data_IF_304125569273
#
_entry.id   IF_304125569273
#
_cell.length_a   1.000
_cell.length_b   1.000
_cell.length_c   1.000
_cell.angle_alpha   90.00
_cell.angle_beta   90.00
_cell.angle_gamma   90.00
#
_symmetry.space_group_name_H-M   'P 1'
#
loop_
_entity.id
_entity.type
_entity.pdbx_description
1 polymer ?
#
# COMPACT_ATOMS: atom_id res chain seq x y z
N UNK A 1 4.70 1.78 0.94
CA UNK A 1 5.87 0.53 0.98
C UNK A 1 5.37 -0.56 0.09
N UNK A 2 6.59 -1.01 -0.67
CA UNK A 2 6.64 -1.66 -1.79
C UNK A 2 7.36 -3.12 -2.11
N UNK A 3 7.18 -4.15 -2.79
CA UNK A 3 7.75 -5.05 -2.90
C UNK A 3 8.85 -4.81 -4.16
N UNK A 4 10.28 -5.06 -4.66
CA UNK A 4 10.41 -5.00 -5.71
C UNK A 4 9.89 -5.83 -7.20
N UNK A 5 9.59 -5.13 -8.06
CA UNK A 5 8.67 -6.07 -8.96
C UNK A 5 9.47 -7.32 -10.12
N UNK A 6 9.81 -8.65 -9.22
CA UNK A 6 10.44 -9.53 -9.28
C UNK A 6 9.58 -10.21 -9.40
N UNK A 7 9.78 -11.37 -10.69
CA UNK A 7 9.41 -12.62 -11.77
C UNK A 7 8.72 -13.22 -10.22
N UNK A 8 7.63 -14.25 -9.72
CA UNK A 8 7.36 -15.10 -8.91
C UNK A 8 7.64 -14.60 -7.58
N UNK A 9 7.70 -13.50 -7.20
CA UNK A 9 7.96 -12.93 -5.97
C UNK A 9 7.17 -11.72 -6.01
N UNK A 10 6.24 -11.22 -6.87
CA UNK A 10 4.55 -10.43 -6.53
C UNK A 10 3.77 -11.44 -7.19
N UNK A 11 2.71 -10.73 -6.28
CA UNK A 11 0.95 -11.09 -6.63
C UNK A 11 0.76 -12.73 -7.16
N UNK A 12 1.89 -13.40 -6.31
CA UNK A 12 1.19 -14.69 -6.53
C UNK A 12 0.08 -15.75 -6.60
N UNK A 13 -1.04 -14.85 -6.11
CA UNK A 13 -2.34 -15.42 -5.53
C UNK A 13 -2.63 -14.75 -7.60
N UNK A 14 -2.44 -13.60 -8.07
CA UNK A 14 -3.22 -13.33 -9.07
C UNK A 14 -1.99 -14.27 -10.15
N UNK A 15 -0.88 -14.36 -10.06
CA UNK A 15 0.02 -15.74 -10.86
C UNK A 15 -0.50 -16.33 -10.90
N UNK A 16 -1.11 -17.06 -10.20
CA UNK A 16 -1.75 -18.63 -10.13
C UNK A 16 -2.95 -18.36 -11.39
N UNK A 17 -3.55 -17.83 -11.93
CA UNK A 17 -4.90 -17.60 -12.94
C UNK A 17 -4.50 -16.92 -14.05
N UNK A 18 -3.40 -16.14 -14.10
CA UNK A 18 -2.83 -15.21 -15.23
C UNK A 18 -1.05 -15.44 -15.70
N UNK A 19 -0.90 -16.56 -15.02
CA UNK A 19 0.92 -16.45 -15.29
C UNK A 19 1.63 -15.71 -14.69
N UNK A 20 2.99 -15.49 -14.12
CA UNK A 20 3.99 -15.09 -13.57
C UNK A 20 4.58 -13.77 -14.52
N UNK A 21 4.23 -14.00 -15.89
CA UNK A 21 4.57 -12.83 -16.79
C UNK A 21 4.07 -11.84 -16.50
N UNK A 22 2.23 -12.25 -16.78
CA UNK A 22 1.06 -11.22 -16.35
C UNK A 22 1.17 -10.69 -15.19
N UNK A 23 1.20 -11.57 -14.34
CA UNK A 23 1.07 -10.87 -12.51
C UNK A 23 2.21 -10.02 -12.77
N UNK A 24 3.32 -9.54 -12.75
CA UNK A 24 4.62 -8.97 -12.96
C UNK A 24 4.22 -7.55 -13.64
N UNK A 25 3.90 -7.94 -14.96
CA UNK A 25 3.10 -6.46 -15.83
C UNK A 25 1.97 -5.73 -15.04
N UNK A 26 1.20 -6.02 -14.47
CA UNK A 26 0.45 -5.91 -14.13
C UNK A 26 0.36 -4.83 -12.04
N UNK A 27 1.75 -5.93 -11.92
CA UNK A 27 2.45 -4.85 -10.59
C UNK A 27 3.29 -3.84 -10.91
N UNK A 28 3.88 -4.33 -12.38
CA UNK A 28 4.73 -3.07 -12.64
C UNK A 28 3.60 -1.37 -12.99
N UNK A 29 2.36 -1.95 -13.62
CA UNK A 29 1.51 -0.41 -13.75
C UNK A 29 0.97 -0.24 -12.55
N UNK A 30 0.37 -0.84 -11.29
CA UNK A 30 -0.01 -0.40 -10.36
C UNK A 30 1.28 -0.23 -9.66
N UNK A 31 2.17 -0.41 -9.52
CA UNK A 31 3.21 0.56 -8.95
C UNK A 31 3.38 1.64 -9.73
N UNK A 32 3.69 1.96 -11.02
CA UNK A 32 3.98 3.24 -11.75
C UNK A 32 2.96 4.11 -11.70
N UNK A 33 1.57 3.61 -11.39
CA UNK A 33 0.52 4.27 -11.41
C UNK A 33 -0.08 4.94 -9.50
N UNK A 34 0.87 3.82 -8.78
CA UNK A 34 0.88 4.85 -7.34
C UNK A 34 1.57 5.48 -7.31
N UNK A 35 2.92 5.70 -8.04
CA UNK A 35 3.89 6.66 -7.81
C UNK A 35 3.67 7.76 -8.17
N UNK A 36 2.64 7.84 -10.05
CA UNK A 36 1.80 8.88 -10.42
C UNK A 36 0.65 9.91 -9.36
N UNK A 37 0.47 8.96 -8.82
CA UNK A 37 -0.95 9.30 -7.64
C UNK A 37 -0.03 10.47 -6.35
N UNK A 38 1.30 9.64 -5.78
CA UNK A 38 2.00 9.57 -5.06
C UNK A 38 2.92 11.39 -6.03
N UNK A 39 3.67 11.64 -6.84
CA UNK A 39 4.11 12.81 -7.23
C UNK A 39 2.75 13.75 -7.36
N UNK A 40 1.57 13.43 -7.98
CA UNK A 40 0.83 14.11 -8.22
C UNK A 40 0.29 14.96 -7.07
N UNK A 41 0.31 14.16 -5.92
CA UNK A 41 -0.28 15.03 -5.25
C UNK A 41 0.31 16.48 -4.09
N UNK A 42 2.02 16.52 -4.64
CA UNK A 42 2.78 17.50 -3.57
C UNK A 42 3.12 17.02 -2.90
N UNK A 43 3.20 15.79 -1.88
CA UNK A 43 3.36 15.47 -1.17
C UNK A 43 4.71 14.96 -1.33
N UNK A 44 5.68 15.51 -0.01
CA UNK A 44 7.27 14.77 -0.45
C UNK A 44 7.15 13.68 -0.23
N UNK A 45 7.68 12.46 -0.87
CA UNK A 45 7.27 10.73 -0.93
C UNK A 45 8.65 10.23 -1.37
N UNK A 46 8.75 9.13 -0.29
CA UNK A 46 9.85 7.97 0.06
C UNK A 46 9.31 6.83 -0.07
N UNK A 47 10.13 5.88 -0.90
CA UNK A 47 9.52 4.27 -1.08
C UNK A 47 10.60 3.71 -0.44
N UNK A 48 9.80 2.83 0.22
CA UNK A 48 9.87 1.71 0.94
C UNK A 48 10.07 0.20 0.63
N UNK A 49 11.32 -0.03 0.07
CA UNK A 49 10.79 -1.59 -0.80
C UNK A 49 11.56 -2.66 0.51
N UNK A 50 10.60 -4.24 0.23
CA UNK A 50 10.69 -5.18 1.28
C UNK A 50 12.45 -5.50 0.85
N UNK A 51 12.94 -5.33 0.12
CA UNK A 51 14.37 -5.48 -0.36
C UNK A 51 14.84 -4.40 -1.59
N UNK A 52 16.07 -4.28 -2.03
CA UNK A 52 16.87 -3.90 -2.58
C UNK A 52 17.71 -4.74 -3.32
N UNK A 53 17.21 -5.07 -4.22
CA UNK A 53 17.78 -5.83 -5.23
C UNK A 53 17.70 -4.87 -6.80
N UNK A 54 18.64 -5.05 -7.36
CA UNK A 54 18.69 -4.30 -9.12
C UNK A 54 17.97 -3.36 -9.59
N UNK A 55 16.62 -2.96 -8.77
CA UNK A 55 15.86 -2.21 -9.28
C UNK A 55 16.11 -0.86 -9.45
N UNK A 56 17.08 -0.70 -9.52
CA UNK A 56 17.01 0.70 -8.74
C UNK A 56 16.58 2.11 -9.98
N UNK A 57 16.68 1.90 -11.08
CA UNK A 57 16.80 2.89 -11.95
C UNK A 57 15.50 3.01 -12.31
N UNK A 58 14.54 2.75 -12.64
CA UNK A 58 13.09 3.18 -13.10
C UNK A 58 12.02 4.16 -11.87
N UNK A 59 12.79 4.41 -10.45
CA UNK A 59 12.09 5.35 -9.74
C UNK A 59 12.89 6.02 -9.21
N UNK A 60 13.57 6.65 -9.86
CA UNK A 60 15.10 7.76 -9.82
C UNK A 60 14.41 9.27 -9.00
N UNK A 61 13.27 9.21 -9.03
CA UNK A 61 12.69 10.49 -8.38
C UNK A 61 12.22 10.46 -6.93
N UNK A 62 12.33 8.91 -6.68
CA UNK A 62 12.17 9.27 -4.81
C UNK A 62 13.76 9.05 -4.10
N UNK A 63 13.33 9.10 -3.12
CA UNK A 63 14.22 8.56 -2.02
C UNK A 63 14.29 7.27 -1.89
N UNK A 64 14.94 5.96 -1.50
CA UNK A 64 14.80 4.69 -1.21
C UNK A 64 15.23 4.61 -0.30
N UNK A 65 14.42 3.59 0.14
CA UNK A 65 14.86 2.79 1.43
C UNK A 65 14.60 1.60 1.31
N UNK A 66 15.17 0.37 2.64
CA UNK A 66 15.00 -0.86 2.70
C UNK A 66 14.18 -0.85 4.29
N UNK A 67 12.90 -1.41 3.93
CA UNK A 67 12.16 -2.19 5.51
C UNK A 67 12.72 -2.84 6.07
N UNK A 68 12.52 -2.05 7.17
CA UNK A 68 13.64 -2.96 8.63
C UNK A 68 12.47 -3.57 9.40
N UNK A 69 12.71 -4.64 9.82
CA UNK A 69 11.82 -5.24 11.06
C UNK A 69 11.00 -6.54 10.75
N UNK A 70 11.24 -7.78 11.88
CA UNK A 70 10.64 -9.37 11.67
C UNK A 70 9.53 -8.99 10.94
N UNK A 71 8.78 -8.79 11.26
CA UNK A 71 7.56 -8.35 10.96
C UNK A 71 6.51 -7.51 10.02
N UNK A 72 5.82 -7.34 9.54
CA UNK A 72 4.89 -6.41 9.15
C UNK A 72 4.99 -5.02 9.82
N UNK A 73 4.51 -4.90 10.82
CA UNK A 73 4.21 -4.16 12.10
C UNK A 73 5.56 -3.60 12.09
N UNK A 74 6.57 -4.16 12.50
CA UNK A 74 7.58 -3.46 13.02
C UNK A 74 8.17 -2.81 12.00
N UNK A 75 8.21 -2.94 10.46
CA UNK A 75 8.48 -2.36 9.17
C UNK A 75 7.66 -0.99 9.12
N UNK A 76 6.55 -1.26 9.37
CA UNK A 76 5.56 -0.25 9.35
C UNK A 76 6.18 1.08 10.36
N UNK A 77 6.69 0.39 11.49
CA UNK A 77 6.57 1.49 12.39
C UNK A 77 7.81 2.10 12.59
N UNK A 78 9.32 1.06 11.93
CA UNK A 78 10.77 1.66 11.78
C UNK A 78 10.61 2.63 10.54
N UNK A 79 9.62 2.54 9.54
CA UNK A 79 9.33 3.57 8.31
C UNK A 79 8.76 4.92 9.03
N UNK A 80 7.91 4.67 9.51
CA UNK A 80 6.92 5.89 10.26
C UNK A 80 8.02 6.81 10.80
N UNK A 81 8.90 5.94 11.88
CA UNK A 81 9.73 6.59 12.89
C UNK A 81 10.79 7.22 12.16
N UNK A 82 11.13 6.77 10.68
CA UNK A 82 12.08 7.14 10.15
C UNK A 82 11.89 8.64 9.49
N UNK A 83 10.89 8.48 8.78
CA UNK A 83 10.21 9.76 8.19
C UNK A 83 9.56 10.85 9.19
N UNK A 84 9.20 10.54 9.97
CA UNK A 84 8.57 11.78 11.33
C UNK A 84 9.58 12.22 12.09
N UNK A 85 10.95 12.07 12.16
CA UNK A 85 12.52 12.56 12.40
C UNK A 85 12.36 14.25 11.76
N UNK A 86 11.70 14.67 10.28
CA UNK A 86 12.02 15.36 9.63
C UNK A 86 10.53 16.12 9.04
N UNK A 87 9.66 15.37 9.25
CA UNK A 87 8.07 15.48 9.17
C UNK A 87 7.09 15.86 10.26
N UNK A 88 5.95 16.83 10.20
CA UNK A 88 5.15 16.61 11.58
C UNK A 88 3.74 15.81 11.52
N UNK A 89 4.31 14.92 9.82
CA UNK A 89 3.05 13.98 9.72
C UNK A 89 3.93 13.33 8.18
N UNK A 90 3.09 12.18 8.81
CA UNK A 90 3.48 11.14 7.56
C UNK A 90 2.11 9.92 7.13
N UNK A 91 2.38 9.97 5.67
CA UNK A 91 1.12 9.12 5.51
C UNK A 91 1.86 7.77 4.99
N UNK A 92 1.54 6.73 5.04
CA UNK A 92 2.10 5.20 4.30
C UNK A 92 1.10 4.76 3.60
N UNK A 93 1.18 4.30 2.31
CA UNK A 93 0.35 3.95 0.92
C UNK A 93 0.95 2.16 0.89
N UNK A 94 -0.40 1.43 0.23
CA UNK A 94 0.48 -0.10 -0.14
C UNK A 94 0.87 0.66 -1.91
N UNK A 95 1.16 -0.62 -2.75
CA UNK A 95 1.27 -0.06 -3.88
C UNK A 95 0.56 -0.77 -4.81
N UNK A 96 -0.69 -1.25 -4.31
CA UNK A 96 -1.71 -2.21 -4.57
C UNK A 96 -3.11 -2.03 -5.14
N UNK A 97 -3.69 -0.46 -4.62
CA UNK A 97 -4.77 -0.37 -4.55
C UNK A 97 -4.83 0.78 -5.78
N UNK A 98 -6.12 0.29 -6.87
CA UNK A 98 -5.88 0.59 -8.58
C UNK A 98 -7.29 1.85 -8.52
N UNK A 99 -7.70 2.31 -7.15
CA UNK A 99 -8.55 3.44 -7.15
C UNK A 99 -7.85 4.03 -6.16
N UNK A 100 -6.83 4.42 -5.51
CA UNK A 100 -6.41 5.73 -5.46
C UNK A 100 -5.67 6.64 -5.91
N UNK A 101 -6.16 7.67 -5.12
CA UNK A 101 -5.96 9.33 -5.99
C UNK A 101 -5.68 10.06 -5.33
N UNK A 102 -4.71 10.97 -5.72
CA UNK A 102 -4.28 12.47 -5.56
C UNK A 102 -5.47 13.32 -4.43
N UNK A 103 -6.96 12.94 -5.19
CA UNK A 103 -8.11 13.25 -3.83
C UNK A 103 -8.21 12.52 -2.60
N UNK A 104 -7.87 11.10 -2.60
CA UNK A 104 -7.61 10.84 -1.24
C UNK A 104 -6.20 10.91 -0.36
N UNK A 105 -5.13 11.19 -1.42
CA UNK A 105 -4.21 11.44 -0.39
C UNK A 105 -3.92 12.90 -0.13
N UNK A 106 -5.14 13.76 -0.18
CA UNK A 106 -4.98 15.44 0.22
C UNK A 106 -5.82 15.02 0.86
N UNK A 107 -7.07 14.11 0.88
CA UNK A 107 -7.91 14.04 2.33
C UNK A 107 -7.48 13.78 3.28
N UNK A 108 -6.97 12.34 3.36
CA UNK A 108 -6.11 12.19 4.53
C UNK A 108 -4.97 13.43 4.91
N UNK A 109 -4.19 13.72 4.43
CA UNK A 109 -3.17 14.74 4.72
C UNK A 109 -3.99 15.85 5.64
N UNK A 110 -4.98 16.68 5.56
CA UNK A 110 -5.79 17.76 5.37
C UNK A 110 -6.62 16.92 7.15
N UNK A 111 -7.23 15.09 6.68
CA UNK A 111 -7.53 14.74 8.09
C UNK A 111 -6.42 14.91 9.41
N UNK A 112 -5.47 14.63 8.95
CA UNK A 112 -3.65 14.76 10.02
C UNK A 112 -3.78 16.18 10.35
N UNK A 113 -4.09 16.97 9.93
CA UNK A 113 -4.34 18.16 10.62
C UNK A 113 -5.14 18.33 11.95
N UNK A 114 -6.25 18.00 12.22
CA UNK A 114 -7.40 17.44 13.43
C UNK A 114 -7.19 16.03 14.06
N UNK A 115 -6.73 14.93 13.60
CA UNK A 115 -6.77 13.99 13.95
C UNK A 115 -5.24 13.33 14.37
N UNK A 116 -5.04 11.97 14.80
CA UNK A 116 -3.82 11.39 15.63
C UNK A 116 -3.35 10.47 14.33
N UNK A 117 -4.49 9.90 13.74
CA UNK A 117 -4.50 8.40 13.00
C UNK A 117 -5.50 8.97 12.12
N UNK A 118 -5.06 8.06 10.62
CA UNK A 118 -6.04 8.40 9.63
C UNK A 118 -5.82 6.95 8.74
N UNK A 119 -6.90 5.95 8.71
CA UNK A 119 -6.75 5.09 8.26
C UNK A 119 -7.53 4.64 6.72
N UNK A 120 -7.53 4.34 5.76
CA UNK A 120 -8.30 4.02 4.63
C UNK A 120 -8.30 2.59 4.27
N UNK A 121 -9.26 2.19 4.84
CA UNK A 121 -9.87 0.51 4.89
C UNK A 121 -9.70 0.16 3.49
N UNK A 122 -9.16 -1.20 3.22
CA UNK A 122 -9.10 -1.94 2.14
C UNK A 122 -10.14 -2.93 2.69
N UNK A 123 -10.96 -3.91 1.68
CA UNK A 123 -11.92 -4.77 1.59
C UNK A 123 -11.93 -6.17 2.40
N UNK A 124 -10.33 -6.58 2.36
CA UNK A 124 -10.01 -7.60 2.65
C UNK A 124 -9.36 -7.76 4.28
N UNK A 125 -9.94 -6.46 4.80
CA UNK A 125 -10.05 -6.12 6.23
C UNK A 125 -8.68 -5.66 6.70
N UNK A 126 -7.70 -5.50 5.59
CA UNK A 126 -6.72 -4.40 5.82
C UNK A 126 -6.65 -3.30 6.01
N UNK A 127 -5.88 -2.08 5.65
CA UNK A 127 -5.84 -0.87 5.17
C UNK A 127 -4.92 -0.72 3.70
N UNK A 128 -5.29 0.24 2.68
CA UNK A 128 -4.40 0.80 1.42
C UNK A 128 -3.78 1.52 2.01
N UNK A 129 -3.93 2.69 3.23
CA UNK A 129 -3.60 3.82 3.41
C UNK A 129 -3.52 4.00 5.35
N UNK A 130 -2.59 3.96 5.93
CA UNK A 130 -2.47 4.54 7.54
C UNK A 130 -1.60 5.88 7.28
N UNK A 131 -1.78 7.11 8.24
CA UNK A 131 -1.29 8.51 8.59
C UNK A 131 -1.28 8.65 10.41
N UNK A 132 0.35 8.91 10.55
CA UNK A 132 0.51 9.42 11.62
C UNK A 132 1.01 10.18 11.94
N UNK A 133 1.19 10.85 13.30
CA UNK A 133 1.80 12.45 13.33
C UNK A 133 3.06 11.84 14.33
N UNK A 134 2.61 10.67 14.63
CA UNK A 134 3.56 10.03 15.55
C UNK A 134 3.59 8.59 15.69
N UNK A 135 4.93 7.91 15.64
CA UNK A 135 5.17 6.44 15.70
C UNK A 135 4.76 5.85 16.92
N UNK A 136 4.03 5.20 17.70
CA UNK A 136 3.50 4.52 18.43
C UNK A 136 3.81 2.78 18.72
N UNK A 137 4.55 2.49 19.29
CA UNK A 137 4.68 0.79 18.98
C UNK A 137 3.24 0.32 19.95
N UNK A 138 3.05 0.43 20.54
CA UNK A 138 1.56 -0.06 20.97
C UNK A 138 0.37 -0.01 19.78
N UNK A 139 0.44 1.15 19.27
CA UNK A 139 -0.84 1.16 17.65
C UNK A 139 -0.26 -0.40 16.58
N UNK A 140 0.95 -0.67 17.09
CA UNK A 140 0.87 -2.30 16.03
C UNK A 140 0.92 -3.49 16.84
N UNK A 141 0.70 -2.95 18.10
CA UNK A 141 1.07 -4.56 19.25
C UNK A 141 -0.03 -5.74 18.94
N UNK A 142 0.08 -6.73 19.04
CA UNK A 142 -0.85 -7.81 18.82
C UNK A 142 -1.54 -7.58 17.63
N UNK A 143 -1.18 -6.89 16.51
CA UNK A 143 -1.72 -7.12 15.12
C UNK A 143 -1.54 -8.40 14.23
N UNK A 144 -2.61 -9.19 14.02
CA UNK A 144 -2.79 -10.26 13.72
C UNK A 144 -2.06 -9.66 12.14
N UNK A 145 -0.72 -9.69 11.70
CA UNK A 145 -0.53 -9.00 10.40
C UNK A 145 -1.24 -10.30 8.82
N UNK A 146 -1.46 -9.59 8.15
CA UNK A 146 -1.53 -10.42 6.75
C UNK A 146 -3.41 -11.11 7.15
N UNK A 147 -4.31 -10.84 7.81
CA UNK A 147 -5.55 -11.16 8.51
C UNK A 147 -6.73 -10.43 8.07
N UNK A 148 -7.99 -10.78 8.07
CA UNK A 148 -8.82 -9.87 7.97
C UNK A 148 -9.49 -8.97 9.58
N UNK A 149 -8.58 -9.47 10.01
CA UNK A 149 -8.47 -8.42 11.36
C UNK A 149 -7.83 -7.21 12.11
N UNK A 150 -6.96 -7.04 10.81
CA UNK A 150 -6.03 -6.06 11.06
C UNK A 150 -6.47 -4.59 11.47
N UNK A 151 -7.28 -4.41 10.38
CA UNK A 151 -8.12 -2.74 10.96
C UNK A 151 -8.61 -2.99 12.10
N UNK A 152 -9.15 -3.94 12.83
CA UNK A 152 -9.91 -3.83 14.10
C UNK A 152 -8.64 -4.20 15.20
N UNK A 153 -8.10 -5.10 15.11
CA UNK A 153 -7.09 -4.40 16.23
C UNK A 153 -6.42 -3.28 15.90
N UNK A 154 -6.03 -2.59 14.88
CA UNK A 154 -5.30 -1.22 14.55
C UNK A 154 -6.48 -0.27 15.31
N UNK A 155 -7.14 -0.51 15.36
CA UNK A 155 -8.58 0.42 15.80
C UNK A 155 -8.66 0.29 17.08
N UNK A 156 -8.66 -1.36 17.36
CA UNK A 156 -8.98 -1.23 19.15
C UNK A 156 -7.56 -0.95 20.37
N UNK A 157 -6.33 -0.86 18.97
CA UNK A 157 -5.15 -0.27 19.43
C UNK A 157 -5.11 1.41 19.57
N UNK A 158 -6.33 2.09 18.98
CA UNK A 158 -6.15 3.56 18.74
C UNK A 158 -6.93 4.11 19.96
N UNK A 159 -8.05 3.43 19.72
CA UNK A 159 -8.94 3.51 20.91
C UNK A 159 -8.38 2.91 22.22
N UNK A 160 -7.47 2.46 22.58
CA UNK A 160 -6.33 2.01 23.95
C UNK A 160 -5.91 3.21 23.94
N UNK A 161 -4.91 3.77 23.08
CA UNK A 161 -4.48 5.08 23.17
C UNK A 161 -5.09 6.27 23.39
N UNK A 162 -6.47 6.17 23.14
CA UNK A 162 -6.99 7.56 22.87
C UNK A 162 -6.87 8.61 21.53
N UNK A 163 -6.78 7.83 20.81
CA UNK A 163 -6.15 8.88 19.37
C UNK A 163 -7.31 8.85 18.89
N UNK A 164 -7.75 10.28 18.22
CA UNK A 164 -8.64 10.97 17.14
C UNK A 164 -8.08 10.58 16.07
N UNK A 165 -9.26 9.40 15.62
CA UNK A 165 -8.84 8.41 14.65
C UNK A 165 -9.64 9.26 13.14
N UNK A 166 -9.24 9.14 12.38
CA UNK A 166 -9.87 9.70 11.11
C UNK A 166 -10.16 8.55 9.71
N UNK A 167 -11.32 8.22 9.28
CA UNK A 167 -11.25 6.70 8.38
C UNK A 167 -11.67 7.45 7.15
N UNK A 168 -11.33 7.29 5.88
CA UNK A 168 -11.51 7.52 4.83
C UNK A 168 -12.21 6.58 3.97
N UNK A 169 -12.77 6.84 3.06
CA UNK A 169 -13.56 5.83 2.01
C UNK A 169 -12.75 4.63 1.83
N UNK A 170 -13.54 3.04 2.14
CA UNK A 170 -12.86 1.91 1.70
C UNK A 170 -12.52 1.95 0.02
N UNK A 171 -11.57 1.29 0.02
CA UNK A 171 -11.11 0.87 -1.16
C UNK A 171 -10.57 -0.81 -1.38
N UNK A 172 -9.84 -0.81 -2.17
CA UNK A 172 -9.75 -2.55 -2.10
C UNK A 172 -8.57 -2.59 -3.30
N UNK A 173 -7.56 -3.67 -2.89
CA UNK A 173 -6.09 -4.14 -3.38
C UNK A 173 -6.60 -5.20 -4.37
N UNK A 174 -5.86 -5.36 -5.64
CA UNK A 174 -5.48 -6.06 -6.32
C UNK A 174 -4.81 -7.50 -6.24
N UNK A 175 -5.03 -8.59 -5.22
CA UNK A 175 -4.49 -9.67 -4.90
C UNK A 175 -4.49 -10.82 -5.79
N UNK A 176 -5.79 -10.97 -6.16
CA UNK A 176 -5.90 -12.36 -7.39
C UNK A 176 -7.02 -11.78 -8.41
N UNK A 177 -7.52 -12.93 -9.28
CA UNK A 177 -8.28 -12.68 -10.55
C UNK A 177 -9.41 -12.05 -10.49
N UNK A 178 -10.18 -11.80 -9.47
CA UNK A 178 -11.56 -11.20 -9.45
C UNK A 178 -11.49 -9.84 -9.11
N UNK A 179 -10.55 -9.46 -8.32
CA UNK A 179 -9.93 -8.14 -7.75
C UNK A 179 -9.84 -7.55 -9.27
N UNK A 180 -8.97 -8.56 -10.18
CA UNK A 180 -8.67 -7.77 -11.18
C UNK A 180 -9.65 -7.66 -12.18
N UNK A 181 -10.66 -8.31 -12.38
CA UNK A 181 -11.56 -8.37 -12.95
C UNK A 181 -12.53 -6.86 -12.97
N UNK A 182 -12.46 -6.42 -12.10
CA UNK A 182 -13.22 -5.27 -11.32
C UNK A 182 -12.29 -3.55 -12.01
N UNK A 183 -11.22 -4.02 -11.71
CA UNK A 183 -10.11 -2.99 -12.12
C UNK A 183 -9.92 -2.77 -13.46
N UNK A 184 -9.45 -1.46 -13.31
CA UNK A 184 -9.03 -0.64 -14.98
C UNK A 184 -7.95 -1.62 -15.55
N UNK A 185 -6.86 -2.13 -14.28
CA UNK A 185 -5.72 -2.82 -15.34
C UNK A 185 -5.92 -4.54 -15.81
N UNK A 186 -7.55 -4.63 -15.82
CA UNK A 186 -7.79 -5.73 -16.43
C UNK A 186 -7.55 -5.64 -17.99
N UNK A 187 -7.27 -4.53 -18.64
CA UNK A 187 -6.75 -4.32 -19.82
C UNK A 187 -5.39 -4.63 -20.21
N UNK A 188 -4.65 -4.51 -19.02
CA UNK A 188 -2.75 -5.01 -19.33
C UNK A 188 -2.56 -6.66 -19.24
N UNK A 189 -3.32 -6.93 -18.54
CA UNK A 189 -3.71 -8.38 -18.98
C UNK A 189 -4.11 -9.15 -20.13
N UNK A 190 -4.95 -8.64 -20.65
CA UNK A 190 -5.66 -9.20 -22.05
C UNK A 190 -4.25 -8.94 -23.26
N UNK A 191 -3.76 -8.20 -22.69
CA UNK A 191 -2.38 -8.10 -24.13
C UNK A 191 -1.72 -9.31 -23.86
N UNK A 192 -1.12 -9.77 -22.98
CA UNK A 192 -0.37 -10.95 -22.80
C UNK A 192 -1.12 -12.66 -22.72
N UNK A 193 -2.15 -12.95 -22.91
CA UNK A 193 -3.27 -13.34 -22.43
C UNK A 193 -3.82 -13.99 -24.08
N UNK A 194 -3.86 -15.12 -24.97
CA UNK A 194 -4.94 -15.36 -25.86
C UNK A 194 -6.25 -15.41 -25.16
N UNK A 195 -6.90 -14.88 -26.25
CA UNK A 195 -8.81 -14.50 -25.99
C UNK A 195 -9.57 -15.54 -24.88
N UNK A 196 -8.64 -16.61 -24.47
CA UNK A 196 -9.03 -17.93 -23.64
C UNK A 196 -9.67 -17.21 -22.51
N UNK A 197 -9.18 -16.13 -21.46
CA UNK A 197 -9.56 -15.84 -20.47
C UNK A 197 -10.28 -14.49 -20.37
N UNK A 198 -10.74 -14.39 -21.40
CA UNK A 198 -12.03 -12.94 -21.77
C UNK A 198 -13.54 -13.71 -21.55
N UNK A 199 -13.20 -15.33 -21.97
CA UNK A 199 -14.69 -15.53 -21.95
C UNK A 199 -14.79 -16.60 -20.51
N UNK A 200 -14.26 -16.69 -19.26
CA UNK A 200 -14.39 -17.27 -18.04
C UNK A 200 -15.07 -15.98 -17.29
#
# INVERSE_FOLDING_TARGET
MAKPPVMGLVKTRLAASVGDESALRIYRELLEFTFSQAVESGIKTSVYFSELDQFVDDFALFEKHIQTGDDLGQRILNSFSNELQDADACLMIGADCPDLSVDTLQQAEKALEKSDLVLGPSDDGGYYLIGLKKSDPALFKNVAWSTETVMGNTMDNAIGLGMKTVLLPQLYDIDDFQDLKRSRFLAFAAESVNNDLMNL
#
